data_IF_018726869126
#
_entry.id   IF_018726869126
#
_cell.length_a   1.000
_cell.length_b   1.000
_cell.length_c   1.000
_cell.angle_alpha   90.00
_cell.angle_beta   90.00
_cell.angle_gamma   90.00
#
_symmetry.space_group_name_H-M   'P 1'
#
loop_
_entity.id
_entity.type
_entity.pdbx_description
1 polymer ?
#
# COMPACT_ATOMS: atom_id res chain seq x y z
N UNK A 1 4.11 -10.07 4.76
CA UNK A 1 2.36 -10.02 3.36
C UNK A 1 2.66 -9.45 2.84
N UNK A 2 2.05 -10.05 1.30
CA UNK A 2 2.27 -9.64 -0.08
C UNK A 2 1.42 -8.40 0.16
N UNK A 3 1.86 -7.20 -0.63
CA UNK A 3 1.05 -6.21 -0.61
C UNK A 3 -0.20 -6.02 -2.22
N UNK A 4 -0.66 -7.02 -2.55
CA UNK A 4 -1.35 -7.46 -3.44
C UNK A 4 -2.30 -7.82 -3.98
N UNK A 5 -3.61 -6.89 -3.88
CA UNK A 5 -4.76 -6.84 -3.84
C UNK A 5 -5.85 -7.09 -5.11
N UNK A 6 -6.65 -7.95 -5.23
CA UNK A 6 -7.56 -8.41 -6.62
C UNK A 6 -8.40 -7.33 -6.53
N UNK A 7 -8.45 -7.30 -7.62
CA UNK A 7 -9.47 -6.70 -8.34
C UNK A 7 -10.37 -6.62 -8.95
N UNK A 8 -11.46 -6.27 -9.49
CA UNK A 8 -12.52 -6.88 -10.68
C UNK A 8 -12.39 -5.40 -11.64
N UNK A 9 -12.41 -6.08 -12.87
CA UNK A 9 -12.33 -4.73 -14.07
C UNK A 9 -14.08 -4.89 -14.73
N UNK A 10 -14.73 -4.06 -14.57
CA UNK A 10 -16.39 -4.50 -15.13
C UNK A 10 -16.59 -3.63 -16.55
N UNK A 11 -16.74 -4.06 -17.76
CA UNK A 11 -16.74 -3.48 -18.66
C UNK A 11 -18.08 -2.59 -18.63
N UNK A 12 -18.00 -1.26 -19.50
CA UNK A 12 -18.70 -0.39 -19.33
C UNK A 12 -19.48 -0.60 -20.79
N UNK A 13 -20.60 0.09 -20.71
CA UNK A 13 -21.57 0.05 -22.15
C UNK A 13 -20.53 1.30 -23.03
N UNK A 14 -20.25 1.99 -22.66
CA UNK A 14 -19.66 3.12 -23.27
C UNK A 14 -17.93 2.70 -23.88
N UNK A 15 -17.83 1.75 -23.59
CA UNK A 15 -16.15 1.19 -23.72
C UNK A 15 -15.71 1.14 -22.55
N UNK A 16 -14.73 0.87 -22.19
CA UNK A 16 -13.59 1.35 -21.08
C UNK A 16 -14.14 0.41 -19.97
N UNK A 17 -13.35 0.51 -18.44
CA UNK A 17 -13.51 -0.45 -17.32
C UNK A 17 -13.90 0.39 -16.32
N UNK A 18 -14.96 -0.12 -15.32
CA UNK A 18 -14.65 -0.01 -13.84
C UNK A 18 -13.91 -0.28 -13.21
N UNK A 19 -13.24 0.38 -12.11
CA UNK A 19 -12.28 -0.95 -11.40
C UNK A 19 -13.02 -1.19 -10.25
N UNK A 20 -12.96 -1.86 -9.23
CA UNK A 20 -13.31 -2.30 -7.76
C UNK A 20 -12.47 -2.90 -7.19
N UNK A 21 -12.24 -3.14 -6.06
CA UNK A 21 -11.03 -4.00 -4.86
C UNK A 21 -12.31 -4.40 -4.07
N UNK A 22 -12.49 -5.82 -3.72
CA UNK A 22 -13.33 -6.43 -2.64
C UNK A 22 -12.79 -5.98 -1.24
N UNK A 23 -11.93 -6.09 -1.36
CA UNK A 23 -11.03 -6.20 0.33
C UNK A 23 -10.84 -4.46 0.27
N UNK A 24 -11.01 -3.70 -0.52
CA UNK A 24 -10.67 -2.18 -0.34
C UNK A 24 -11.55 -1.42 -1.00
N UNK A 25 -13.10 -1.14 -0.50
CA UNK A 25 -14.18 -0.62 -1.03
C UNK A 25 -13.83 0.37 -1.47
N UNK A 26 -13.04 1.67 -0.81
CA UNK A 26 -12.68 2.81 -1.08
C UNK A 26 -12.13 3.22 -2.43
N UNK A 27 -11.40 1.91 -2.85
CA UNK A 27 -10.67 2.28 -3.99
C UNK A 27 -11.33 1.91 -5.26
N UNK A 28 -11.72 2.83 -6.15
CA UNK A 28 -12.60 2.73 -7.24
C UNK A 28 -12.21 3.99 -8.23
N UNK A 29 -12.09 3.48 -9.21
CA UNK A 29 -11.58 4.02 -10.57
C UNK A 29 -12.05 3.87 -12.03
N UNK A 30 -11.75 4.17 -12.07
CA UNK A 30 -12.17 3.89 -14.47
C UNK A 30 -11.07 4.20 -15.23
N UNK A 31 -10.73 3.83 -16.28
CA UNK A 31 -10.05 3.86 -17.82
C UNK A 31 -10.85 3.30 -18.64
N UNK A 32 -10.21 3.80 -20.06
CA UNK A 32 -10.85 4.12 -21.13
C UNK A 32 -10.81 2.74 -21.87
N UNK A 33 -9.66 1.98 -21.25
CA UNK A 33 -8.81 0.72 -21.99
C UNK A 33 -8.50 0.30 -20.91
N UNK A 34 -8.08 -1.65 -20.86
CA UNK A 34 -7.78 -2.39 -19.66
C UNK A 34 -6.20 -2.13 -19.11
N UNK A 35 -5.44 -1.72 -20.00
CA UNK A 35 -4.16 -0.83 -19.41
C UNK A 35 -4.12 0.30 -18.77
N UNK A 36 -5.30 1.13 -19.65
CA UNK A 36 -5.16 2.82 -18.63
C UNK A 36 -6.03 2.40 -17.06
N UNK A 37 -6.88 1.40 -17.16
CA UNK A 37 -8.12 0.83 -15.70
C UNK A 37 -6.96 0.37 -14.47
N UNK A 38 -6.09 -0.82 -15.24
CA UNK A 38 -4.81 -0.87 -14.06
C UNK A 38 -3.96 -0.26 -13.62
N UNK A 39 -3.86 0.78 -14.64
CA UNK A 39 -3.09 2.06 -14.07
C UNK A 39 -3.63 2.91 -13.11
N UNK A 40 -4.62 3.09 -13.21
CA UNK A 40 -5.98 4.18 -12.21
C UNK A 40 -6.12 3.07 -11.02
N UNK A 41 -6.54 1.83 -11.27
CA UNK A 41 -5.96 0.92 -9.89
C UNK A 41 -5.01 0.96 -8.83
N UNK A 42 -3.84 0.89 -9.59
CA UNK A 42 -2.98 0.82 -8.96
C UNK A 42 -2.58 2.33 -7.66
N UNK A 43 -2.76 3.47 -8.81
CA UNK A 43 -3.26 4.38 -8.32
C UNK A 43 -4.43 5.09 -7.49
N UNK A 44 -5.15 4.34 -7.32
CA UNK A 44 -6.65 4.16 -6.20
C UNK A 44 -6.08 3.62 -4.99
N UNK A 45 -5.54 2.30 -5.32
CA UNK A 45 -5.54 1.47 -4.11
C UNK A 45 -4.15 1.98 -3.27
N UNK A 46 -3.31 2.69 -4.10
CA UNK A 46 -1.94 3.55 -3.02
C UNK A 46 -3.13 4.23 -2.34
N UNK A 47 -3.64 5.42 -2.79
CA UNK A 47 -4.15 6.19 -2.20
C UNK A 47 -5.78 5.88 -1.01
N UNK A 48 -5.84 4.77 -1.60
CA UNK A 48 -7.19 4.59 -0.18
C UNK A 48 -6.40 3.46 0.69
N UNK A 49 -5.45 3.12 0.22
CA UNK A 49 -4.45 2.47 1.83
C UNK A 49 -3.62 3.66 2.48
N UNK A 50 -3.43 4.79 1.77
CA UNK A 50 -2.76 5.64 2.61
C UNK A 50 -3.70 6.62 3.46
N UNK A 51 -5.26 6.21 3.14
CA UNK A 51 -6.04 6.43 4.20
C UNK A 51 -6.35 6.20 5.55
N UNK A 52 -6.30 4.44 4.94
CA UNK A 52 -6.32 3.49 6.38
C UNK A 52 -5.07 4.29 6.97
N UNK A 53 -4.03 4.48 6.78
CA UNK A 53 -2.79 5.00 7.53
C UNK A 53 -2.75 6.07 8.17
N UNK A 54 -3.40 7.10 7.73
CA UNK A 54 -3.88 8.50 8.21
C UNK A 54 -4.86 8.27 9.46
N UNK A 55 -6.28 7.66 9.31
CA UNK A 55 -7.43 7.38 9.91
C UNK A 55 -7.31 6.29 10.91
N UNK A 56 -6.00 6.07 11.23
CA UNK A 56 -5.17 4.69 11.90
C UNK A 56 -5.78 3.82 12.21
N UNK A 57 -6.39 3.41 10.82
CA UNK A 57 -7.29 1.69 10.93
C UNK A 57 -6.09 0.94 10.71
N UNK A 58 -6.82 -0.16 10.52
CA UNK A 58 -5.89 -1.62 10.58
C UNK A 58 -5.73 -1.84 8.38
N UNK A 59 -5.05 -2.05 7.82
CA UNK A 59 -4.70 -2.57 6.51
C UNK A 59 -5.31 -3.64 6.18
N UNK A 60 -6.43 -3.12 5.58
CA UNK A 60 -7.18 -5.06 4.61
C UNK A 60 -5.85 -5.95 4.11
N UNK A 61 -6.42 -6.76 4.63
CA UNK A 61 -5.19 -7.98 3.97
C UNK A 61 -6.07 -8.83 2.97
N UNK A 62 -5.27 -8.41 1.95
CA UNK A 62 -5.61 -8.98 0.80
C UNK A 62 -6.24 -10.74 0.63
N UNK A 63 -7.26 -10.94 0.10
CA UNK A 63 -7.26 -11.94 -0.37
C UNK A 63 -6.67 -12.78 -1.40
N UNK A 64 -6.80 -13.88 -1.48
CA UNK A 64 -6.29 -14.83 -3.00
C UNK A 64 -7.18 -14.33 -4.14
N UNK A 65 -6.76 -14.25 -5.40
CA UNK A 65 -6.70 -14.01 -6.18
C UNK A 65 -7.83 -15.39 -6.82
N UNK A 66 -8.90 -14.62 -7.05
CA UNK A 66 -10.15 -15.81 -7.50
C UNK A 66 -10.43 -15.67 -9.39
N UNK A 67 -11.24 -16.50 -9.87
CA UNK A 67 -11.51 -16.40 -11.23
C UNK A 67 -11.88 -14.79 -11.67
N UNK A 68 -11.74 -14.36 -13.17
CA UNK A 68 -11.76 -13.36 -13.27
C UNK A 68 -11.40 -11.95 -12.40
N UNK A 69 -10.73 -12.07 -11.53
CA UNK A 69 -9.81 -10.92 -10.61
C UNK A 69 -8.40 -10.59 -11.57
N UNK A 70 -8.28 -9.83 -11.37
CA UNK A 70 -6.58 -9.03 -11.90
C UNK A 70 -6.01 -9.23 -9.95
N UNK A 71 -4.83 -8.85 -10.63
CA UNK A 71 -4.09 -8.69 -9.32
C UNK A 71 -3.13 -6.95 -9.38
N UNK A 72 -3.11 -6.81 -8.61
CA UNK A 72 -2.75 -5.38 -8.50
C UNK A 72 -1.50 -5.21 -7.19
N UNK A 73 -0.27 -4.74 -7.77
CA UNK A 73 0.66 -4.76 -6.20
C UNK A 73 0.08 -3.32 -6.16
N UNK A 74 0.43 -2.94 -4.62
CA UNK A 74 0.91 -1.43 -4.22
C UNK A 74 2.47 -1.08 -5.03
N UNK A 75 2.54 -0.06 -5.17
CA UNK A 75 3.88 0.22 -5.47
C UNK A 75 4.91 0.03 -4.27
N UNK A 76 6.25 -0.11 -4.42
CA UNK A 76 7.04 -0.55 -3.82
C UNK A 76 7.36 0.25 -2.65
N UNK A 77 7.51 1.76 -2.72
CA UNK A 77 8.12 2.18 -1.43
C UNK A 77 6.65 2.79 -0.64
N UNK A 78 5.54 2.51 -0.89
CA UNK A 78 4.11 2.77 -0.15
C UNK A 78 3.68 1.51 0.80
N UNK A 79 3.86 -0.02 0.33
CA UNK A 79 3.95 -1.07 0.52
C UNK A 79 4.53 -1.26 1.44
N UNK A 80 6.40 -1.05 1.47
CA UNK A 80 7.18 -0.27 2.31
C UNK A 80 6.70 0.30 3.68
N UNK A 81 5.97 1.72 3.40
CA UNK A 81 5.11 2.43 4.42
C UNK A 81 4.40 1.50 5.01
N UNK A 82 3.51 1.29 4.68
CA UNK A 82 2.22 0.12 5.32
C UNK A 82 2.77 -0.97 5.47
N UNK A 83 3.84 -1.63 5.29
CA UNK A 83 4.56 -2.74 6.36
C UNK A 83 5.22 -1.72 7.53
N UNK A 84 5.60 -1.27 7.76
CA UNK A 84 6.37 -0.18 8.42
C UNK A 84 4.69 0.38 9.99
N UNK A 85 3.78 0.70 9.39
CA UNK A 85 3.11 1.29 9.98
C UNK A 85 2.03 0.17 10.86
N UNK A 86 2.14 -1.12 9.83
CA UNK A 86 1.28 -2.30 10.72
C UNK A 86 2.12 -3.05 11.33
N UNK A 87 3.63 -2.87 11.38
CA UNK A 87 4.80 -3.28 12.56
C UNK A 87 4.32 -2.48 14.06
N UNK A 88 4.55 -1.45 13.67
CA UNK A 88 4.26 -0.35 14.62
C UNK A 88 2.81 -0.71 15.24
N UNK A 89 1.99 -0.45 14.76
CA UNK A 89 0.34 -1.13 15.19
C UNK A 89 0.35 -2.43 15.96
N UNK A 90 1.06 -3.09 15.81
CA UNK A 90 1.10 -4.80 16.06
C UNK A 90 1.91 -4.49 17.51
N UNK A 91 3.25 -3.26 17.59
CA UNK A 91 3.80 -3.45 18.69
C UNK A 91 3.22 -2.53 19.79
N UNK A 92 2.74 -1.22 19.30
CA UNK A 92 2.04 -0.43 20.36
C UNK A 92 3.49 0.56 20.23
N UNK A 93 4.36 0.73 19.17
CA UNK A 93 5.22 1.50 18.94
C UNK A 93 4.92 2.98 18.37
N UNK A 94 4.95 3.89 19.33
CA UNK A 94 4.89 5.33 18.74
C UNK A 94 5.35 5.98 17.79
N UNK A 95 5.61 6.86 17.14
CA UNK A 95 6.70 7.59 16.21
C UNK A 95 7.86 7.93 16.77
N UNK A 96 7.19 8.37 18.16
CA UNK A 96 8.86 9.01 19.28
C UNK A 96 9.33 8.08 19.37
N UNK A 97 8.73 6.73 20.03
CA UNK A 97 9.02 5.77 20.11
C UNK A 97 10.13 4.78 18.81
N UNK A 98 9.99 5.11 17.81
CA UNK A 98 10.53 4.70 16.65
C UNK A 98 11.63 5.55 16.66
N UNK A 99 11.30 7.30 16.69
CA UNK A 99 12.62 7.74 16.54
C UNK A 99 13.69 7.74 17.30
N UNK A 100 13.14 7.56 18.60
CA UNK A 100 14.34 7.11 19.34
C UNK A 100 15.23 5.85 19.22
N UNK A 101 14.46 4.84 18.60
CA UNK A 101 15.49 3.74 18.16
C UNK A 101 16.31 3.95 16.91
N UNK A 102 15.89 4.75 15.86
CA UNK A 102 16.56 4.99 14.70
C UNK A 102 17.41 6.41 15.03
N UNK A 103 17.49 6.64 16.17
CA UNK A 103 17.85 8.02 16.65
C UNK A 103 18.11 9.57 15.58
N UNK A 104 16.46 9.19 15.05
CA UNK A 104 15.93 10.62 14.16
C UNK A 104 15.13 11.57 15.15
N UNK A 105 14.51 12.62 14.12
CA UNK A 105 13.46 13.33 14.68
C UNK A 105 12.21 12.89 14.64
N UNK A 106 11.38 13.75 15.14
CA UNK A 106 9.91 12.83 15.51
C UNK A 106 9.24 13.06 13.55
N UNK A 107 9.93 14.85 13.06
CA UNK A 107 9.60 15.00 11.81
C UNK A 107 9.97 13.88 10.77
N UNK A 108 10.88 13.15 10.96
CA UNK A 108 12.28 12.15 9.92
C UNK A 108 10.57 11.14 10.37
N UNK A 109 10.40 10.53 11.19
CA UNK A 109 9.20 9.63 11.36
C UNK A 109 8.23 9.83 10.71
N UNK A 110 7.74 11.22 10.70
CA UNK A 110 6.49 11.14 10.65
C UNK A 110 6.72 10.89 8.44
N UNK A 111 7.61 11.71 8.13
CA UNK A 111 7.87 11.33 6.78
C UNK A 111 8.24 9.87 6.24
N UNK A 112 8.52 9.38 6.56
CA UNK A 112 8.55 8.04 7.01
C UNK A 112 7.41 7.16 6.79
N UNK A 113 6.45 7.44 7.57
CA UNK A 113 5.15 6.98 7.80
C UNK A 113 4.00 8.00 6.74
N UNK A 114 4.12 9.11 5.95
CA UNK A 114 3.98 9.46 4.80
C UNK A 114 3.18 9.16 3.96
N UNK A 115 2.18 8.60 3.45
CA UNK A 115 2.58 7.81 2.26
C UNK A 115 2.75 8.92 1.07
N UNK A 116 2.26 9.95 0.67
CA UNK A 116 2.28 11.15 -0.07
C UNK A 116 4.09 11.79 -0.11
N UNK A 117 4.67 11.36 0.76
CA UNK A 117 6.02 11.66 0.95
C UNK A 117 7.02 10.48 0.36
N UNK A 118 8.04 11.34 -0.58
CA UNK A 118 8.92 10.86 -1.27
C UNK A 118 9.95 10.46 -0.45
N UNK A 119 10.10 8.96 0.29
CA UNK A 119 11.44 8.59 0.77
C UNK A 119 11.92 7.55 0.05
N UNK A 120 13.27 7.20 0.46
CA UNK A 120 14.42 6.46 -0.46
C UNK A 120 13.56 5.10 0.62
N UNK A 121 13.69 3.77 0.32
CA UNK A 121 13.35 2.65 0.22
C UNK A 121 14.59 2.09 1.07
N UNK A 122 15.66 2.55 1.63
CA UNK A 122 16.84 2.14 2.39
C UNK A 122 16.38 2.98 3.60
N UNK A 123 16.04 3.69 3.96
CA UNK A 123 15.46 4.55 4.61
C UNK A 123 14.61 3.84 5.60
N UNK A 124 13.63 2.97 4.76
CA UNK A 124 11.80 2.57 5.13
C UNK A 124 12.71 1.20 5.81
N UNK A 125 13.32 0.70 5.04
CA UNK A 125 14.36 -0.65 5.43
C UNK A 125 14.95 -0.81 6.44
N UNK A 126 15.67 0.53 7.07
CA UNK A 126 16.46 0.75 8.51
C UNK A 126 15.53 0.84 9.57
N UNK A 127 14.23 1.12 9.25
CA UNK A 127 13.06 1.83 10.46
C UNK A 127 12.57 0.21 9.93
N UNK A 128 12.11 -0.74 9.54
CA UNK A 128 12.02 -1.91 9.88
C UNK A 128 12.62 -2.67 10.53
N UNK A 129 13.58 -2.75 10.05
CA UNK A 129 14.60 -3.19 10.76
C UNK A 129 14.61 -3.55 12.42
N UNK A 130 14.37 -1.84 13.08
CA UNK A 130 14.11 -1.15 14.24
C UNK A 130 13.20 -2.16 15.07
N UNK A 131 12.14 -2.23 14.07
CA UNK A 131 10.61 -3.06 13.94
C UNK A 131 10.89 -4.48 14.10
N UNK A 132 11.89 -5.35 13.81
CA UNK A 132 12.13 -6.68 13.88
C UNK A 132 11.59 -7.26 12.44
N UNK A 133 11.20 -6.17 11.23
CA UNK A 133 10.79 -6.65 10.13
C UNK A 133 11.96 -6.14 9.21
N UNK A 134 11.92 -7.33 7.53
CA UNK A 134 12.51 -6.74 6.89
C UNK A 134 11.36 -6.73 5.09
N UNK A 135 12.14 -6.33 4.25
CA UNK A 135 11.78 -6.40 3.02
C UNK A 135 11.89 -7.35 2.27
N UNK A 136 11.46 -8.36 1.57
CA UNK A 136 11.56 -9.12 0.75
C UNK A 136 11.20 -8.71 -0.75
N UNK A 137 11.91 -8.76 -1.78
CA UNK A 137 11.50 -8.70 -2.83
C UNK A 137 10.80 -10.15 -4.08
N UNK A 138 10.30 -9.66 -4.29
CA UNK A 138 9.65 -10.33 -5.50
C UNK A 138 9.34 -10.13 -6.93
N UNK A 139 9.82 -10.34 -8.46
CA UNK A 139 9.41 -9.93 -9.41
C UNK A 139 8.11 -10.67 -10.09
N UNK A 140 7.17 -10.09 -10.85
CA UNK A 140 6.21 -10.34 -11.31
C UNK A 140 6.19 -9.63 -12.85
N UNK A 141 5.75 -10.99 -13.71
CA UNK A 141 5.92 -10.89 -14.89
C UNK A 141 4.53 -9.59 -14.92
N UNK A 142 4.37 -8.81 -15.89
CA UNK A 142 3.20 -7.55 -16.13
C UNK A 142 2.01 -8.24 -17.32
#
# INVERSE_FOLDING_TARGET
>A
MRYVYPCVLTPEKDGGYSVSFPNVPEALTCGDDRDEALAMAEDALAVALGSYMQCREDIPVPDTVAGGQEMVAVPLVVAAKLALYTAMREQGLTKVGLARRLGLSEGAVRKLLNPNHRSHIGQIETALAKVGRRLVAEDAAV
#
